data_IF_521205063457
#
_entry.id   IF_521205063457
#
_cell.length_a   1.000
_cell.length_b   1.000
_cell.length_c   1.000
_cell.angle_alpha   90.00
_cell.angle_beta   90.00
_cell.angle_gamma   90.00
#
_symmetry.space_group_name_H-M   'P 1'
#
loop_
_entity.id
_entity.type
_entity.pdbx_description
1 polymer ?
#
# COMPACT_ATOMS: atom_id res chain seq x y z
N UNK A 1 62.29 28.67 60.75
CA UNK A 1 61.94 27.07 61.53
C UNK A 1 60.41 27.62 61.14
N UNK A 2 59.33 26.49 60.64
CA UNK A 2 57.71 26.59 60.92
C UNK A 2 57.86 26.21 62.07
N UNK A 3 56.59 27.04 62.40
CA UNK A 3 55.38 26.62 63.71
C UNK A 3 55.28 25.09 63.80
N UNK A 4 55.36 24.15 64.99
CA UNK A 4 55.12 22.99 65.22
C UNK A 4 53.35 23.44 65.61
N UNK A 5 52.49 22.75 64.97
CA UNK A 5 50.98 22.24 65.32
C UNK A 5 51.02 22.32 66.70
N UNK A 6 49.94 22.74 67.21
CA UNK A 6 49.27 22.24 67.77
C UNK A 6 47.63 22.03 67.54
N UNK A 7 46.93 20.96 68.29
CA UNK A 7 45.73 20.17 67.94
C UNK A 7 44.64 21.41 67.52
N UNK A 8 45.12 22.88 68.70
CA UNK A 8 43.98 23.62 68.79
C UNK A 8 44.06 24.56 67.44
N UNK A 9 45.18 24.79 66.95
CA UNK A 9 45.35 25.25 65.70
C UNK A 9 45.31 24.60 64.49
N UNK A 10 45.24 23.18 64.49
CA UNK A 10 44.75 22.69 63.25
C UNK A 10 43.38 22.29 63.08
N UNK A 11 42.77 22.30 64.54
CA UNK A 11 41.44 22.73 64.45
C UNK A 11 40.57 23.83 63.77
N UNK A 12 41.30 24.78 64.19
CA UNK A 12 40.85 26.51 63.81
C UNK A 12 41.52 26.30 61.97
N UNK A 13 41.96 25.83 62.08
CA UNK A 13 43.00 25.74 60.43
C UNK A 13 41.64 25.15 59.59
N UNK A 14 41.44 23.68 59.91
CA UNK A 14 41.28 22.75 58.81
C UNK A 14 39.35 22.71 59.27
N UNK A 15 39.16 22.96 60.92
CA UNK A 15 37.97 22.61 61.28
C UNK A 15 37.90 21.09 61.73
N UNK A 16 38.84 20.46 61.72
CA UNK A 16 39.31 18.57 61.89
C UNK A 16 40.37 18.64 63.51
N UNK A 17 39.46 17.66 64.27
CA UNK A 17 40.64 17.47 65.10
C UNK A 17 40.00 17.45 66.61
N UNK A 18 40.85 17.95 67.18
CA UNK A 18 40.60 18.28 68.99
C UNK A 18 41.09 19.33 69.45
N UNK A 19 40.46 20.45 70.66
CA UNK A 19 41.10 20.77 71.23
C UNK A 19 42.61 20.56 71.88
N UNK A 20 43.50 21.32 72.43
CA UNK A 20 44.53 21.25 72.82
C UNK A 20 45.97 21.28 72.36
N UNK A 21 46.56 21.42 73.46
CA UNK A 21 48.49 22.04 73.24
C UNK A 21 49.25 21.28 72.71
N UNK A 22 49.19 19.88 72.29
CA UNK A 22 49.72 18.96 72.12
C UNK A 22 49.80 19.05 70.86
N UNK A 23 51.19 18.45 70.24
CA UNK A 23 51.12 18.78 68.73
C UNK A 23 50.73 17.08 67.99
N UNK A 24 49.85 17.27 67.38
CA UNK A 24 49.60 16.09 66.79
C UNK A 24 50.89 15.64 65.79
N UNK A 25 50.84 14.34 65.67
CA UNK A 25 51.82 13.10 64.76
C UNK A 25 51.06 13.55 63.71
N UNK A 26 51.70 12.56 62.27
CA UNK A 26 51.54 12.59 61.30
C UNK A 26 50.41 11.61 61.34
N UNK A 27 50.72 10.25 61.73
CA UNK A 27 50.00 9.14 61.80
C UNK A 27 48.51 9.73 62.37
N UNK A 28 48.31 10.69 63.57
CA UNK A 28 47.01 11.18 64.40
C UNK A 28 46.29 11.84 63.05
N UNK A 29 46.97 12.94 62.17
CA UNK A 29 46.26 13.80 61.21
C UNK A 29 45.97 13.17 60.27
N UNK A 30 46.66 12.14 59.98
CA UNK A 30 46.31 11.22 59.07
C UNK A 30 45.39 10.60 58.95
N UNK A 31 45.07 10.14 60.08
CA UNK A 31 43.52 9.05 60.99
C UNK A 31 42.24 9.74 61.35
N UNK A 32 42.45 11.07 60.90
CA UNK A 32 41.21 12.23 60.63
C UNK A 32 40.56 11.85 60.02
N UNK A 33 39.16 11.28 59.97
CA UNK A 33 38.23 11.27 59.00
C UNK A 33 37.53 12.58 57.98
N UNK A 34 37.14 12.70 57.14
CA UNK A 34 36.54 14.21 56.46
C UNK A 34 35.52 14.08 57.22
N UNK A 35 34.74 15.35 57.02
CA UNK A 35 33.65 15.70 56.95
C UNK A 35 32.82 16.09 56.26
N UNK A 36 31.73 15.85 55.92
CA UNK A 36 30.58 16.47 55.37
C UNK A 36 30.98 15.51 53.41
N UNK A 37 30.09 15.83 52.86
CA UNK A 37 30.15 15.37 51.42
C UNK A 37 29.86 16.42 50.23
N UNK A 38 30.22 16.50 49.40
CA UNK A 38 30.27 17.21 47.74
C UNK A 38 31.02 18.39 48.41
N UNK A 39 30.30 19.65 47.95
CA UNK A 39 30.82 21.06 48.12
C UNK A 39 31.10 21.05 49.84
N UNK A 40 30.04 20.56 50.61
CA UNK A 40 30.48 20.83 51.88
C UNK A 40 31.54 19.69 52.64
N UNK A 41 32.55 19.09 51.88
CA UNK A 41 33.48 18.03 52.04
C UNK A 41 34.86 19.11 52.25
N UNK A 42 35.05 18.47 53.74
CA UNK A 42 36.40 18.77 54.52
C UNK A 42 37.24 18.06 54.85
N UNK A 43 38.29 18.01 54.34
CA UNK A 43 39.55 17.10 54.47
C UNK A 43 40.97 17.66 55.13
N UNK A 44 41.50 16.84 55.56
CA UNK A 44 43.29 17.28 56.15
C UNK A 44 43.93 16.34 54.80
N UNK A 45 45.14 17.41 54.36
CA UNK A 45 46.23 17.18 53.39
C UNK A 45 47.33 17.77 54.29
N UNK A 46 48.55 16.78 53.96
CA UNK A 46 50.01 17.20 54.21
C UNK A 46 51.00 17.34 53.30
N UNK A 47 51.08 18.81 52.90
CA UNK A 47 51.91 19.02 51.75
C UNK A 47 53.41 18.30 52.33
N UNK A 48 54.31 18.27 52.38
CA UNK A 48 55.75 17.35 52.88
C UNK A 48 55.45 16.36 53.96
N UNK A 49 54.48 15.60 53.41
CA UNK A 49 54.06 14.18 54.44
C UNK A 49 55.27 12.96 54.48
N UNK A 50 56.14 13.05 53.52
CA UNK A 50 57.52 12.08 53.05
C UNK A 50 58.36 12.56 54.16
N UNK A 51 58.21 14.20 54.18
CA UNK A 51 59.24 14.25 55.45
C UNK A 51 59.42 14.26 56.86
N UNK A 52 58.28 13.82 57.46
CA UNK A 52 57.91 13.09 58.51
C UNK A 52 58.08 11.86 59.02
N UNK A 53 58.14 11.26 60.08
CA UNK A 53 58.04 10.11 60.59
C UNK A 53 56.60 9.83 61.30
N UNK A 54 56.12 8.64 61.47
CA UNK A 54 54.79 8.36 61.97
C UNK A 54 54.11 8.97 63.32
N UNK A 55 55.31 9.53 63.86
CA UNK A 55 55.32 9.93 64.89
C UNK A 55 56.26 10.86 65.64
N UNK A 56 56.21 11.79 64.28
CA UNK A 56 56.29 13.12 64.14
C UNK A 56 55.05 14.23 64.20
N UNK A 57 55.75 15.39 64.98
CA UNK A 57 54.96 16.29 65.02
C UNK A 57 54.77 17.31 63.60
N UNK A 58 54.11 17.83 63.06
CA UNK A 58 54.18 17.90 61.74
C UNK A 58 53.48 19.67 61.82
N UNK A 59 54.57 20.77 60.90
CA UNK A 59 54.55 21.83 61.39
C UNK A 59 53.28 22.44 60.54
N UNK A 60 52.50 23.43 60.99
CA UNK A 60 51.02 24.26 60.81
C UNK A 60 50.99 24.63 59.49
N UNK A 61 52.33 24.92 58.78
CA UNK A 61 52.50 25.33 57.48
C UNK A 61 52.27 24.19 56.60
N UNK A 62 52.45 22.84 56.78
CA UNK A 62 52.30 21.70 55.85
C UNK A 62 50.91 21.16 56.18
N UNK A 63 49.81 22.05 56.90
CA UNK A 63 48.71 21.10 56.70
C UNK A 63 47.69 21.99 55.79
N UNK A 64 47.53 21.41 55.21
CA UNK A 64 45.99 22.40 54.49
C UNK A 64 45.06 21.64 54.49
N UNK A 65 44.02 22.95 54.80
CA UNK A 65 42.67 22.06 54.68
C UNK A 65 42.13 22.00 53.37
N UNK A 66 41.38 20.95 52.92
CA UNK A 66 40.84 20.11 51.99
C UNK A 66 39.46 20.58 51.62
N UNK A 67 38.79 21.42 50.32
CA UNK A 67 37.89 21.08 50.02
C UNK A 67 37.73 21.06 48.74
N UNK A 68 36.35 20.76 47.85
CA UNK A 68 36.05 20.48 47.08
C UNK A 68 35.27 21.59 46.06
N UNK A 69 35.34 22.16 45.04
CA UNK A 69 34.78 22.89 44.20
C UNK A 69 33.65 22.41 42.84
N UNK A 70 32.58 22.01 42.82
CA UNK A 70 32.35 21.10 41.78
C UNK A 70 31.62 22.50 40.92
N UNK A 71 31.89 21.76 39.35
CA UNK A 71 31.52 22.61 38.29
C UNK A 71 29.92 21.61 37.65
N UNK A 72 29.13 21.53 37.29
CA UNK A 72 27.98 21.39 37.12
C UNK A 72 26.87 21.82 36.27
N UNK A 73 27.27 21.58 34.55
CA UNK A 73 27.07 23.07 33.51
C UNK A 73 26.44 22.05 32.78
N UNK A 74 25.59 23.00 31.99
CA UNK A 74 25.19 22.20 30.62
C UNK A 74 25.01 23.53 29.61
N UNK A 75 25.70 22.92 28.28
CA UNK A 75 25.41 23.81 27.18
C UNK A 75 23.80 23.44 26.72
N UNK A 76 23.50 22.91 26.58
CA UNK A 76 21.82 22.70 26.32
C UNK A 76 20.97 22.31 27.06
N UNK A 77 19.85 22.63 27.44
CA UNK A 77 18.41 22.68 28.75
C UNK A 77 17.62 21.49 27.66
N UNK A 78 17.66 21.59 26.52
CA UNK A 78 16.75 21.15 25.81
C UNK A 78 17.23 20.14 24.63
N UNK A 79 16.49 19.21 24.27
CA UNK A 79 16.81 18.46 22.76
C UNK A 79 15.62 18.65 21.84
N UNK A 80 15.50 18.67 20.69
CA UNK A 80 14.44 18.84 19.96
C UNK A 80 14.67 17.44 18.59
N UNK A 81 13.24 16.92 18.88
CA UNK A 81 13.62 15.82 17.47
C UNK A 81 12.70 16.60 16.41
N UNK A 82 12.43 15.30 15.17
CA UNK A 82 11.99 15.73 14.56
C UNK A 82 10.23 14.56 14.64
N UNK A 83 9.74 14.31 13.82
CA UNK A 83 8.26 13.18 13.67
C UNK A 83 9.19 12.02 13.46
N UNK A 84 10.32 11.56 12.99
CA UNK A 84 10.62 10.21 12.81
C UNK A 84 11.61 9.62 14.26
N UNK A 85 11.93 11.07 14.96
CA UNK A 85 12.93 10.44 16.05
C UNK A 85 14.22 10.98 15.97
N UNK A 86 14.44 11.74 15.06
CA UNK A 86 16.33 11.81 14.52
C UNK A 86 16.08 13.27 15.66
N UNK A 87 17.28 13.79 16.36
CA UNK A 87 17.43 15.16 16.88
C UNK A 87 17.38 15.81 15.98
N UNK A 88 17.27 17.61 15.67
CA UNK A 88 17.74 18.43 14.77
C UNK A 88 18.35 18.82 14.33
N UNK A 89 19.97 18.67 15.24
CA UNK A 89 21.06 18.78 15.16
C UNK A 89 21.65 17.47 15.49
N UNK A 90 22.46 16.62 14.27
CA UNK A 90 23.22 15.80 14.86
C UNK A 90 24.22 15.60 15.87
N UNK A 91 24.35 16.49 16.30
CA UNK A 91 25.26 16.65 17.64
C UNK A 91 24.82 17.24 18.77
N UNK A 92 23.69 17.01 18.78
CA UNK A 92 22.57 17.75 20.22
C UNK A 92 23.18 16.69 21.33
N UNK A 93 23.94 16.63 22.08
CA UNK A 93 24.13 16.46 23.28
C UNK A 93 24.25 17.95 24.28
N UNK A 94 23.45 17.15 25.74
CA UNK A 94 23.82 18.44 26.60
C UNK A 94 25.03 18.75 27.06
N UNK A 95 26.14 18.47 26.73
CA UNK A 95 27.41 18.98 27.08
C UNK A 95 27.52 19.41 28.00
N UNK A 96 27.17 18.30 28.92
CA UNK A 96 28.20 18.26 30.21
C UNK A 96 28.87 18.35 30.80
N UNK A 97 29.57 19.58 31.29
CA UNK A 97 30.72 19.87 32.27
C UNK A 97 30.53 19.34 33.16
N UNK A 98 31.15 18.21 34.20
CA UNK A 98 31.17 17.56 35.53
C UNK A 98 32.46 17.27 36.37
N UNK A 99 32.90 18.49 36.55
CA UNK A 99 34.37 18.24 37.13
C UNK A 99 33.86 18.55 38.81
N UNK A 100 35.70 18.42 39.62
CA UNK A 100 35.81 19.14 40.46
C UNK A 100 37.25 19.51 40.47
N UNK A 101 37.07 20.85 41.25
CA UNK A 101 38.91 20.87 41.83
C UNK A 101 39.03 20.80 43.58
N UNK A 102 39.88 20.34 43.63
CA UNK A 102 40.80 20.23 44.93
C UNK A 102 41.01 21.87 44.79
N UNK A 103 40.91 22.40 46.56
CA UNK A 103 41.44 23.32 46.98
C UNK A 103 42.13 22.87 48.62
N UNK A 104 43.47 23.71 48.93
CA UNK A 104 44.17 23.98 49.75
C UNK A 104 43.92 24.87 50.40
N UNK A 105 43.20 25.05 51.64
CA UNK A 105 43.55 26.63 52.17
C UNK A 105 42.95 27.32 50.92
N UNK A 106 41.46 27.70 50.46
CA UNK A 106 40.88 27.95 49.47
C UNK A 106 41.96 28.07 47.94
N UNK A 107 43.04 28.01 47.57
CA UNK A 107 43.51 27.98 46.55
C UNK A 107 43.92 26.46 45.86
N UNK A 108 43.48 26.72 44.34
CA UNK A 108 43.06 25.68 43.73
C UNK A 108 44.28 24.65 43.86
N UNK A 109 44.66 23.63 43.59
CA UNK A 109 45.05 22.36 43.97
C UNK A 109 45.26 21.20 43.36
N UNK A 110 46.27 21.48 41.97
CA UNK A 110 46.01 19.79 41.17
C UNK A 110 45.32 20.69 39.87
N UNK A 111 44.57 19.66 38.82
CA UNK A 111 44.09 19.72 37.90
C UNK A 111 42.13 19.45 38.23
N UNK A 112 41.74 20.03 37.60
CA UNK A 112 40.41 19.32 37.60
C UNK A 112 40.10 18.23 37.61
N UNK A 113 38.92 17.21 37.68
CA UNK A 113 39.02 15.96 38.00
C UNK A 113 37.38 16.10 37.26
N UNK A 114 37.12 14.65 36.40
CA UNK A 114 35.69 14.44 36.07
C UNK A 114 35.04 13.82 36.89
N UNK A 115 34.04 14.74 37.48
CA UNK A 115 33.08 13.59 38.30
C UNK A 115 31.66 13.03 37.36
N UNK A 116 31.43 11.84 37.63
CA UNK A 116 30.24 11.07 37.19
C UNK A 116 29.11 11.81 37.11
N UNK A 117 28.06 11.56 36.36
CA UNK A 117 26.34 11.68 36.80
C UNK A 117 26.02 10.46 36.66
N UNK A 118 24.40 11.07 36.70
CA UNK A 118 23.16 10.08 36.57
C UNK A 118 22.11 10.59 35.82
N UNK A 119 21.56 10.27 35.29
CA UNK A 119 20.53 10.33 34.04
C UNK A 119 18.96 9.99 34.91
N UNK A 120 18.36 10.46 35.59
CA UNK A 120 17.05 9.19 35.35
C UNK A 120 15.76 10.05 34.89
N UNK A 121 14.53 9.52 35.25
CA UNK A 121 13.28 10.05 34.54
C UNK A 121 13.14 10.19 33.21
N UNK A 122 14.50 9.73 32.00
CA UNK A 122 13.88 9.73 30.84
C UNK A 122 12.76 9.33 30.45
N UNK A 123 12.02 10.03 29.17
CA UNK A 123 10.67 9.81 28.68
C UNK A 123 10.94 8.36 28.03
N UNK A 124 10.25 7.22 28.22
CA UNK A 124 10.26 5.85 27.19
C UNK A 124 10.46 6.19 25.70
N UNK A 125 10.13 7.04 25.08
CA UNK A 125 10.11 7.79 23.78
C UNK A 125 11.64 7.78 23.62
N UNK A 126 12.80 8.84 24.76
CA UNK A 126 13.90 8.67 24.15
C UNK A 126 14.57 7.55 24.72
N UNK A 127 15.78 7.53 23.79
CA UNK A 127 16.90 6.29 23.99
C UNK A 127 18.45 6.94 24.53
N UNK A 128 18.88 6.97 25.07
CA UNK A 128 20.64 7.48 25.10
C UNK A 128 21.57 6.60 24.82
N UNK A 129 22.16 7.08 23.77
CA UNK A 129 23.20 6.24 22.98
C UNK A 129 24.54 6.26 23.70
N UNK A 130 24.95 7.04 24.97
CA UNK A 130 25.89 7.70 25.38
C UNK A 130 26.73 8.59 24.64
N UNK A 131 28.25 7.82 24.25
CA UNK A 131 29.14 8.96 23.76
C UNK A 131 28.77 8.68 21.75
N UNK A 132 27.58 7.89 21.28
CA UNK A 132 27.33 7.89 20.16
C UNK A 132 26.82 8.90 19.50
N UNK A 133 27.44 9.10 18.41
CA UNK A 133 26.57 10.42 17.42
C UNK A 133 25.56 10.19 16.61
N UNK A 134 24.68 10.26 16.70
CA UNK A 134 23.82 11.69 17.85
C UNK A 134 23.65 10.70 19.43
N UNK A 135 23.71 11.30 20.56
CA UNK A 135 23.96 10.92 21.39
C UNK A 135 22.56 10.26 22.35
N UNK A 136 21.28 10.63 21.59
CA UNK A 136 19.87 11.03 21.67
C UNK A 136 19.46 10.29 20.63
N UNK A 137 18.19 9.72 20.38
CA UNK A 137 17.50 9.33 19.82
C UNK A 137 15.86 9.39 20.41
N UNK A 138 14.65 9.60 19.76
CA UNK A 138 13.81 9.09 19.99
C UNK A 138 12.67 8.07 18.68
N UNK A 139 11.65 7.51 20.14
CA UNK A 139 11.02 6.58 18.76
C UNK A 139 9.71 7.31 17.43
N UNK A 140 9.52 6.61 16.42
CA UNK A 140 8.52 7.62 15.60
C UNK A 140 7.35 8.66 16.44
N UNK A 141 7.21 9.47 16.22
CA UNK A 141 5.53 10.20 16.72
C UNK A 141 4.90 9.83 15.78
N UNK A 142 4.23 9.23 16.05
CA UNK A 142 2.79 8.71 14.87
C UNK A 142 1.61 9.70 15.79
N UNK A 143 1.76 10.25 16.58
CA UNK A 143 0.46 11.19 16.95
C UNK A 143 0.39 12.64 15.92
N UNK A 144 -0.62 13.09 15.77
CA UNK A 144 -0.49 14.29 15.48
C UNK A 144 -0.28 15.48 16.58
N UNK A 145 -0.13 14.96 17.47
CA UNK A 145 0.49 16.28 18.64
C UNK A 145 1.56 16.02 18.38
N UNK A 146 2.31 17.32 18.92
CA UNK A 146 3.82 16.98 19.20
C UNK A 146 3.93 16.81 20.66
N UNK A 147 4.93 16.24 21.08
CA UNK A 147 5.29 15.46 22.76
C UNK A 147 6.43 16.09 23.36
N UNK A 148 6.27 16.39 24.26
CA UNK A 148 7.36 17.38 25.53
C UNK A 148 7.42 16.43 26.71
N UNK A 149 8.67 16.01 27.03
CA UNK A 149 8.87 15.42 29.14
C UNK A 149 9.80 16.75 29.17
N UNK A 150 9.53 16.95 30.56
CA UNK A 150 10.63 17.82 30.97
C UNK A 150 10.75 17.14 32.72
N UNK A 151 10.77 16.15 32.92
CA UNK A 151 11.00 15.57 34.11
C UNK A 151 12.49 14.49 33.88
N UNK A 152 12.98 14.82 33.08
CA UNK A 152 14.51 14.25 32.80
C UNK A 152 15.43 15.06 34.22
N UNK A 153 16.11 14.01 35.03
CA UNK A 153 16.74 15.03 35.94
C UNK A 153 18.20 14.65 35.58
N UNK A 154 19.41 15.35 35.95
CA UNK A 154 20.56 14.80 35.63
C UNK A 154 21.23 15.37 36.73
N UNK A 155 22.06 14.29 37.58
CA UNK A 155 22.79 14.40 38.85
C UNK A 155 24.21 14.70 38.81
N UNK A 156 24.92 15.54 39.24
CA UNK A 156 26.05 15.08 39.55
C UNK A 156 26.70 13.84 40.90
N UNK A 157 27.24 13.08 40.56
CA UNK A 157 27.10 11.78 41.73
C UNK A 157 27.59 12.16 43.01
N UNK A 158 28.38 12.98 43.35
CA UNK A 158 29.51 13.57 44.12
C UNK A 158 28.70 15.04 44.67
N UNK A 159 28.65 15.88 44.04
CA UNK A 159 27.93 16.91 44.66
C UNK A 159 26.59 16.85 44.78
N UNK A 160 25.69 15.64 44.21
CA UNK A 160 24.34 16.03 44.16
C UNK A 160 23.60 16.87 43.48
N UNK A 161 24.72 18.18 42.80
CA UNK A 161 23.87 18.76 41.99
C UNK A 161 22.92 18.81 40.92
N UNK A 162 21.70 18.92 40.05
CA UNK A 162 20.91 18.56 39.28
C UNK A 162 20.62 19.75 38.70
N UNK A 163 20.18 19.11 37.28
CA UNK A 163 19.81 20.25 36.11
C UNK A 163 18.31 19.28 35.64
N UNK A 164 17.52 19.82 35.07
CA UNK A 164 16.19 19.47 34.84
C UNK A 164 17.27 19.52 33.05
N UNK A 165 16.00 18.68 32.25
CA UNK A 165 16.08 18.70 30.80
C UNK A 165 15.14 18.56 30.46
N UNK A 166 15.08 19.03 28.89
CA UNK A 166 13.59 19.01 28.15
C UNK A 166 14.02 18.51 26.77
N UNK A 167 13.09 17.52 26.41
CA UNK A 167 13.03 16.67 24.60
C UNK A 167 11.68 17.35 24.20
N UNK A 168 11.64 17.47 23.39
CA UNK A 168 10.60 17.93 22.41
C UNK A 168 10.54 17.15 20.87
N UNK A 169 9.40 16.75 20.66
CA UNK A 169 9.61 15.67 19.29
C UNK A 169 7.89 16.41 18.52
N UNK A 170 8.41 17.13 17.44
CA UNK A 170 7.56 17.10 16.67
C UNK A 170 6.51 15.93 16.30
N UNK A 171 4.94 16.54 15.99
CA UNK A 171 3.91 15.70 15.80
C UNK A 171 4.10 14.98 14.07
N UNK A 172 3.39 13.92 14.06
CA UNK A 172 3.50 13.16 12.48
C UNK A 172 2.91 14.11 11.52
N UNK A 173 3.80 14.19 9.99
CA UNK A 173 2.76 14.69 9.71
C UNK A 173 1.82 13.59 8.89
N UNK A 174 0.57 14.31 8.34
CA UNK A 174 -0.39 13.34 8.06
C UNK A 174 -0.75 13.73 6.29
N UNK A 175 -1.11 12.43 5.54
CA UNK A 175 -1.15 12.79 4.55
C UNK A 175 -2.26 11.45 3.88
N UNK A 176 -2.83 11.58 2.72
CA UNK A 176 -3.61 10.69 2.20
C UNK A 176 -3.27 9.94 0.63
N UNK A 177 -2.78 8.27 0.97
CA UNK A 177 -2.82 7.76 -0.24
C UNK A 177 -4.22 7.54 -0.85
N UNK A 178 -4.37 7.94 -1.86
CA UNK A 178 -5.88 6.93 -2.75
C UNK A 178 -5.10 6.12 -3.35
N UNK A 179 -6.43 5.09 -3.72
CA UNK A 179 -5.82 3.91 -4.30
C UNK A 179 -7.23 4.06 -5.16
N UNK A 180 -7.08 3.98 -6.76
CA UNK A 180 -8.28 3.78 -7.24
C UNK A 180 -7.79 3.17 -8.60
N UNK A 181 -8.62 1.80 -9.12
CA UNK A 181 -7.94 1.05 -10.00
C UNK A 181 -9.43 0.07 -10.32
N UNK A 182 -8.93 -0.07 -11.50
CA UNK A 182 -9.87 -0.82 -12.34
C UNK A 182 -9.14 -2.15 -12.96
N UNK A 183 -9.83 -3.41 -13.33
CA UNK A 183 -9.50 -4.69 -13.73
C UNK A 183 -10.16 -6.03 -14.19
N UNK A 184 -10.39 -5.79 -15.68
CA UNK A 184 -9.60 -5.75 -16.60
C UNK A 184 -10.11 -4.22 -17.29
N UNK A 185 -9.49 -3.93 -17.69
CA UNK A 185 -10.03 -2.61 -18.59
C UNK A 185 -10.72 -2.62 -19.74
N UNK A 186 -10.22 -3.65 -20.45
CA UNK A 186 -11.22 -4.18 -21.47
C UNK A 186 -11.99 -5.20 -21.51
N UNK A 187 -13.14 -5.38 -22.07
CA UNK A 187 -13.86 -6.75 -22.10
C UNK A 187 -14.33 -7.33 -23.41
N UNK A 188 -13.81 -8.35 -24.11
CA UNK A 188 -14.69 -8.43 -25.30
C UNK A 188 -15.69 -9.47 -25.33
N UNK A 189 -17.01 -9.05 -26.11
CA UNK A 189 -17.77 -10.14 -26.01
C UNK A 189 -18.38 -11.05 -27.11
N UNK A 190 -18.68 -12.69 -27.44
CA UNK A 190 -19.11 -12.60 -28.67
C UNK A 190 -19.82 -12.25 -29.02
N UNK A 191 -20.81 -12.53 -30.38
CA UNK A 191 -21.60 -12.05 -31.07
C UNK A 191 -23.10 -12.46 -30.38
N UNK A 192 -22.96 -13.33 -29.44
CA UNK A 192 -24.28 -13.87 -28.59
C UNK A 192 -24.69 -13.21 -27.75
N UNK A 193 -23.75 -12.29 -26.79
CA UNK A 193 -23.68 -11.56 -25.67
C UNK A 193 -23.41 -12.42 -24.59
N UNK A 194 -22.90 -11.61 -23.34
CA UNK A 194 -22.96 -12.68 -22.14
C UNK A 194 -23.02 -11.25 -21.18
N UNK A 195 -23.02 -12.07 -20.07
CA UNK A 195 -22.64 -10.98 -18.64
C UNK A 195 -21.06 -11.31 -18.53
N UNK A 196 -20.29 -10.45 -17.98
CA UNK A 196 -19.34 -10.81 -17.47
C UNK A 196 -18.85 -9.65 -16.07
N UNK A 197 -17.80 -10.23 -15.61
CA UNK A 197 -17.91 -9.03 -14.31
C UNK A 197 -16.50 -8.15 -14.40
N UNK A 198 -15.97 -7.22 -13.50
CA UNK A 198 -14.35 -6.29 -13.49
C UNK A 198 -14.60 -6.26 -11.76
N UNK A 199 -13.65 -5.98 -11.42
CA UNK A 199 -12.46 -5.60 -10.25
C UNK A 199 -12.46 -3.65 -9.92
N UNK A 200 -12.87 -3.59 -9.07
CA UNK A 200 -12.53 -1.84 -8.46
C UNK A 200 -12.15 -2.17 -7.16
N UNK A 201 -10.57 -1.64 -7.05
CA UNK A 201 -10.03 -0.79 -5.71
C UNK A 201 -10.47 0.20 -5.66
N UNK A 202 -10.93 0.89 -4.64
CA UNK A 202 -11.51 2.36 -4.55
C UNK A 202 -11.10 2.69 -2.89
N UNK A 203 -10.26 3.40 -2.62
CA UNK A 203 -9.86 3.20 -0.90
C UNK A 203 -8.94 4.08 -0.90
N UNK A 204 -8.86 4.77 0.18
CA UNK A 204 -7.75 5.70 0.71
C UNK A 204 -7.23 5.33 2.01
N UNK A 205 -6.15 5.71 1.80
CA UNK A 205 -4.72 5.18 3.34
C UNK A 205 -4.47 5.88 3.85
N UNK A 206 -4.66 6.52 4.61
CA UNK A 206 -3.70 7.11 6.16
C UNK A 206 -2.39 6.96 5.80
N UNK A 207 -1.73 7.71 5.75
CA UNK A 207 0.01 8.10 6.01
C UNK A 207 0.30 9.19 7.28
N UNK A 208 0.86 8.58 7.53
CA UNK A 208 1.79 9.20 8.73
C UNK A 208 3.61 8.91 8.92
N UNK A 209 4.29 10.18 8.61
CA UNK A 209 5.14 10.21 8.12
C UNK A 209 5.83 9.43 7.23
N UNK A 210 5.26 9.51 5.89
CA UNK A 210 4.92 8.44 4.93
C UNK A 210 4.69 6.92 4.95
N UNK A 211 4.38 6.70 5.92
CA UNK A 211 3.88 4.99 6.28
C UNK A 211 2.74 5.07 6.37
N UNK A 212 1.83 3.34 6.19
CA UNK A 212 0.47 3.54 6.23
C UNK A 212 0.13 3.21 7.80
N UNK A 213 -0.84 4.37 7.85
CA UNK A 213 -1.42 3.99 9.25
C UNK A 213 -3.05 3.70 9.47
N UNK A 214 -3.15 2.92 10.52
CA UNK A 214 -5.03 2.78 10.72
C UNK A 214 -4.97 1.83 9.51
N UNK A 215 -6.31 1.29 9.46
CA UNK A 215 -7.39 0.59 8.45
C UNK A 215 -7.55 1.54 7.03
N UNK A 216 -7.80 0.32 5.59
CA UNK A 216 -8.04 1.11 4.64
C UNK A 216 -9.10 1.62 4.67
N UNK A 217 -9.89 3.39 4.21
CA UNK A 217 -11.26 3.53 4.05
C UNK A 217 -11.73 3.51 2.67
N UNK A 218 -12.50 2.86 2.57
CA UNK A 218 -13.45 2.51 1.74
C UNK A 218 -13.96 3.76 1.00
N UNK A 219 -14.03 4.08 -0.77
CA UNK A 219 -14.41 5.64 -1.48
C UNK A 219 -15.80 4.79 -1.81
N UNK A 220 -16.82 5.09 -2.06
CA UNK A 220 -17.46 5.13 -3.02
C UNK A 220 -17.36 5.70 -4.50
N UNK A 221 -18.43 5.08 -5.33
CA UNK A 221 -18.32 5.49 -6.69
C UNK A 221 -19.20 5.30 -7.54
N UNK A 222 -19.10 6.64 -8.10
CA UNK A 222 -20.89 6.06 -9.27
C UNK A 222 -20.65 5.74 -10.75
N UNK A 223 -21.59 5.10 -11.39
CA UNK A 223 -21.30 3.92 -12.65
C UNK A 223 -22.31 5.06 -13.27
N UNK A 224 -21.41 5.27 -14.56
CA UNK A 224 -22.35 5.66 -16.01
C UNK A 224 -22.26 4.73 -16.95
N UNK A 225 -23.03 4.02 -17.99
CA UNK A 225 -23.19 3.07 -19.14
C UNK A 225 -23.21 4.08 -20.58
N UNK A 226 -22.68 3.79 -21.18
CA UNK A 226 -22.71 4.38 -22.64
C UNK A 226 -22.70 3.19 -23.60
N UNK A 227 -23.09 3.41 -25.18
CA UNK A 227 -23.38 2.23 -26.14
C UNK A 227 -24.06 1.32 -25.53
N UNK A 228 -23.63 0.08 -26.07
CA UNK A 228 -24.60 -1.04 -26.12
C UNK A 228 -24.29 -1.89 -25.36
N UNK A 229 -23.30 -1.51 -23.74
CA UNK A 229 -23.51 -1.82 -22.44
C UNK A 229 -24.40 -1.52 -21.66
N UNK A 230 -25.28 -2.54 -20.59
CA UNK A 230 -26.14 -2.13 -19.44
C UNK A 230 -25.41 -3.05 -18.42
N UNK A 231 -26.00 -3.79 -16.89
CA UNK A 231 -25.70 -3.97 -15.91
C UNK A 231 -24.98 -2.79 -14.99
N UNK A 232 -25.19 -3.79 -13.47
CA UNK A 232 -24.82 -2.46 -12.26
C UNK A 232 -23.82 -3.24 -11.71
N UNK A 233 -23.27 -2.38 -10.38
CA UNK A 233 -22.18 -3.14 -9.71
C UNK A 233 -20.99 -2.72 -10.22
N UNK A 234 -20.58 -4.33 -10.45
CA UNK A 234 -19.45 -4.53 -10.86
C UNK A 234 -19.59 -5.73 -12.16
N UNK A 235 -21.06 -5.89 -12.66
CA UNK A 235 -21.23 -6.75 -13.75
C UNK A 235 -21.68 -5.95 -15.05
N UNK A 236 -20.80 -6.42 -16.18
CA UNK A 236 -21.03 -5.82 -17.50
C UNK A 236 -22.08 -6.35 -18.58
N UNK A 237 -23.35 -6.50 -19.09
CA UNK A 237 -23.93 -7.00 -20.14
C UNK A 237 -23.50 -6.40 -21.49
N UNK A 238 -23.62 -7.28 -22.35
CA UNK A 238 -24.22 -6.96 -24.27
C UNK A 238 -24.72 -8.19 -24.33
N UNK A 239 -25.87 -7.89 -25.12
CA UNK A 239 -27.09 -8.92 -25.38
C UNK A 239 -26.77 -9.54 -26.97
N UNK A 240 -27.60 -10.21 -27.23
CA UNK A 240 -26.78 -10.92 -28.96
C UNK A 240 -27.08 -9.78 -29.62
N UNK A 241 -25.79 -9.18 -30.84
CA UNK A 241 -25.79 -9.15 -31.70
C UNK A 241 -26.24 -9.19 -33.12
N UNK A 242 -27.54 -8.44 -33.36
CA UNK A 242 -28.12 -9.13 -34.46
C UNK A 242 -28.13 -8.33 -35.51
N UNK A 243 -26.42 -7.46 -35.67
CA UNK A 243 -25.90 -6.79 -36.74
C UNK A 243 -24.50 -7.11 -37.55
N UNK A 244 -24.27 -7.40 -38.46
CA UNK A 244 -23.24 -8.07 -38.96
C UNK A 244 -21.69 -6.96 -38.92
N UNK A 245 -21.96 -5.67 -37.98
CA UNK A 245 -21.27 -5.25 -37.58
C UNK A 245 -20.92 -4.91 -36.18
N UNK A 246 -19.64 -4.81 -35.65
CA UNK A 246 -18.92 -4.98 -34.20
C UNK A 246 -20.01 -3.71 -33.20
N UNK A 247 -20.37 -3.65 -32.54
CA UNK A 247 -20.33 -3.05 -31.91
C UNK A 247 -19.67 -2.87 -30.30
N UNK A 248 -19.71 -1.63 -29.58
CA UNK A 248 -18.79 -1.08 -28.51
C UNK A 248 -19.71 -0.43 -27.61
N UNK A 249 -19.17 0.01 -26.32
CA UNK A 249 -19.93 0.69 -25.25
C UNK A 249 -18.61 0.55 -24.25
N UNK A 250 -18.87 1.45 -23.54
CA UNK A 250 -18.29 2.01 -22.34
C UNK A 250 -18.86 1.84 -20.84
N UNK A 251 -18.21 1.89 -19.82
CA UNK A 251 -18.31 1.68 -18.44
C UNK A 251 -17.62 2.79 -17.57
N UNK A 252 -17.86 3.82 -17.18
CA UNK A 252 -17.67 5.17 -16.71
C UNK A 252 -17.59 5.25 -15.25
N UNK A 253 -16.54 4.62 -14.42
CA UNK A 253 -16.63 5.12 -12.84
C UNK A 253 -16.12 6.40 -12.37
N UNK A 254 -16.76 6.97 -11.46
CA UNK A 254 -16.37 8.26 -10.75
C UNK A 254 -16.25 7.66 -9.62
N UNK A 255 -15.01 7.95 -9.06
CA UNK A 255 -14.62 8.25 -7.65
C UNK A 255 -15.53 9.57 -6.70
N UNK A 256 -16.01 8.97 -5.81
CA UNK A 256 -16.48 10.36 -4.90
C UNK A 256 -15.63 11.74 -5.01
N UNK A 257 -14.65 11.17 -4.12
CA UNK A 257 -14.16 12.03 -2.93
C UNK A 257 -12.91 12.62 -3.82
N UNK A 258 -12.14 12.38 -4.94
CA UNK A 258 -11.59 12.74 -5.57
C UNK A 258 -11.79 13.18 -7.29
N UNK A 259 -13.73 12.75 -7.64
CA UNK A 259 -13.88 12.81 -8.97
C UNK A 259 -12.89 12.42 -10.18
N UNK A 260 -12.24 11.43 -9.54
CA UNK A 260 -11.17 10.82 -10.83
C UNK A 260 -12.07 9.66 -11.31
N UNK A 261 -11.85 9.80 -12.83
CA UNK A 261 -12.45 8.54 -13.49
C UNK A 261 -11.90 7.40 -13.96
N UNK A 262 -12.30 6.42 -14.35
CA UNK A 262 -11.77 4.85 -14.78
C UNK A 262 -13.06 5.21 -15.69
N UNK A 263 -12.30 4.06 -17.18
CA UNK A 263 -12.93 3.38 -18.02
C UNK A 263 -12.83 2.35 -18.11
N UNK A 264 -14.07 1.19 -18.52
CA UNK A 264 -13.81 -0.17 -18.84
C UNK A 264 -14.57 0.40 -20.06
N UNK A 265 -13.81 0.04 -21.24
CA UNK A 265 -13.87 -0.59 -22.84
C UNK A 265 -14.95 -1.65 -23.12
N UNK A 266 -15.49 -2.17 -23.87
CA UNK A 266 -16.23 -3.28 -23.88
C UNK A 266 -16.40 -3.44 -25.43
N UNK A 267 -16.33 -4.27 -26.20
CA UNK A 267 -16.64 -4.61 -27.38
C UNK A 267 -17.03 -6.04 -27.85
N UNK A 268 -17.75 -5.78 -28.90
CA UNK A 268 -18.51 -6.91 -29.29
C UNK A 268 -18.64 -7.66 -30.40
N UNK A 269 -18.46 -8.70 -30.85
CA UNK A 269 -18.30 -9.33 -32.04
C UNK A 269 -19.43 -9.18 -33.27
N UNK A 270 -19.19 -9.06 -34.65
CA UNK A 270 -20.24 -8.84 -35.33
C UNK A 270 -21.16 -10.11 -34.95
N UNK A 271 -22.46 -10.14 -35.59
CA UNK A 271 -23.54 -11.23 -35.61
C UNK A 271 -23.29 -11.41 -36.86
N UNK A 272 -23.74 -12.73 -37.04
CA UNK A 272 -24.03 -13.63 -38.74
C UNK A 272 -25.38 -14.14 -38.08
N UNK A 273 -26.05 -14.17 -39.87
CA UNK A 273 -26.77 -14.85 -39.72
C UNK A 273 -26.01 -16.52 -40.09
N UNK A 274 -27.60 -17.04 -39.47
CA UNK A 274 -27.96 -18.32 -39.66
C UNK A 274 -29.02 -18.85 -40.76
N UNK A 275 -28.76 -19.98 -41.64
CA UNK A 275 -30.30 -20.47 -42.28
C UNK A 275 -30.68 -21.85 -42.00
N UNK A 276 -31.80 -22.57 -42.05
CA UNK A 276 -32.08 -23.83 -41.45
C UNK A 276 -32.27 -24.24 -43.16
N UNK A 277 -31.87 -25.07 -43.26
CA UNK A 277 -32.46 -26.66 -44.49
C UNK A 277 -33.46 -26.10 -44.61
N UNK A 278 -33.67 -25.89 -46.36
CA UNK A 278 -35.27 -25.43 -46.85
C UNK A 278 -35.59 -26.65 -46.60
N UNK A 279 -37.03 -26.44 -46.53
CA UNK A 279 -38.18 -27.24 -46.74
C UNK A 279 -39.10 -27.14 -47.62
N UNK A 280 -39.33 -28.08 -48.17
CA UNK A 280 -40.35 -28.30 -49.65
C UNK A 280 -41.84 -28.76 -49.56
N UNK A 281 -42.87 -28.08 -50.54
CA UNK A 281 -44.00 -29.05 -50.36
C UNK A 281 -44.53 -28.46 -52.04
N UNK A 282 -45.28 -29.94 -52.49
CA UNK A 282 -46.03 -29.64 -53.09
C UNK A 282 -45.20 -29.77 -54.91
N UNK A 283 -46.29 -29.16 -55.92
CA UNK A 283 -45.24 -28.66 -57.00
C UNK A 283 -45.77 -29.98 -58.13
N UNK A 284 -45.83 -29.47 -59.71
CA UNK A 284 -46.43 -30.47 -60.42
C UNK A 284 -45.80 -30.21 -61.71
N UNK A 285 -45.53 -31.21 -62.67
CA UNK A 285 -45.65 -31.54 -63.81
C UNK A 285 -46.41 -31.90 -64.45
N UNK A 286 -46.80 -31.11 -65.86
CA UNK A 286 -48.20 -30.85 -66.74
C UNK A 286 -47.77 -32.66 -67.32
N UNK A 287 -48.70 -33.40 -67.54
CA UNK A 287 -48.77 -34.63 -68.08
C UNK A 287 -48.20 -33.75 -69.43
N UNK A 288 -47.34 -35.60 -70.43
CA UNK A 288 -47.09 -35.09 -71.59
C UNK A 288 -48.14 -35.57 -72.74
N UNK A 289 -48.54 -35.05 -73.83
CA UNK A 289 -49.63 -35.88 -74.67
C UNK A 289 -49.37 -37.32 -74.96
N UNK A 290 -50.42 -37.69 -75.33
CA UNK A 290 -50.48 -38.87 -76.74
C UNK A 290 -49.66 -39.30 -77.26
N UNK A 291 -49.56 -37.85 -78.38
CA UNK A 291 -48.55 -37.40 -78.92
C UNK A 291 -47.21 -37.17 -79.04
N UNK A 292 -46.69 -37.86 -78.00
CA UNK A 292 -45.26 -37.79 -77.14
C UNK A 292 -44.72 -36.03 -76.67
N UNK A 293 -43.78 -35.81 -76.35
CA UNK A 293 -42.68 -34.70 -76.09
C UNK A 293 -42.12 -34.69 -74.72
N UNK A 294 -41.66 -34.22 -74.23
CA UNK A 294 -40.72 -33.49 -72.95
C UNK A 294 -41.14 -32.71 -71.95
N UNK A 295 -41.15 -32.64 -70.78
CA UNK A 295 -40.50 -31.49 -69.94
C UNK A 295 -39.23 -31.30 -69.23
N UNK A 296 -39.27 -30.40 -68.67
CA UNK A 296 -38.01 -29.84 -68.56
C UNK A 296 -37.92 -29.06 -67.21
N UNK A 297 -39.31 -28.60 -66.66
CA UNK A 297 -39.94 -27.69 -66.09
C UNK A 297 -40.95 -28.22 -65.29
N UNK A 298 -41.28 -27.54 -63.87
CA UNK A 298 -42.10 -27.60 -62.81
C UNK A 298 -43.17 -26.95 -64.13
N UNK A 299 -44.75 -27.26 -64.25
CA UNK A 299 -45.72 -26.63 -64.48
C UNK A 299 -46.72 -25.62 -63.26
N UNK A 300 -46.57 -26.12 -61.53
CA UNK A 300 -46.57 -25.68 -60.72
C UNK A 300 -45.12 -25.81 -59.37
N UNK A 301 -44.79 -24.73 -59.21
CA UNK A 301 -43.38 -24.92 -57.96
C UNK A 301 -44.03 -25.16 -56.65
N UNK A 302 -43.20 -26.17 -56.29
CA UNK A 302 -43.54 -26.47 -54.82
C UNK A 302 -43.52 -24.87 -54.22
N UNK A 303 -43.95 -25.42 -53.01
CA UNK A 303 -43.87 -24.36 -51.81
C UNK A 303 -42.34 -24.72 -51.20
N UNK A 304 -41.45 -23.28 -51.16
CA UNK A 304 -40.44 -23.75 -50.20
C UNK A 304 -40.27 -22.96 -48.84
N UNK A 305 -40.27 -23.09 -47.71
CA UNK A 305 -40.11 -21.91 -46.35
C UNK A 305 -38.42 -22.68 -46.28
N UNK A 306 -37.76 -21.44 -45.56
CA UNK A 306 -36.27 -21.65 -45.11
C UNK A 306 -36.45 -20.09 -43.83
N UNK A 307 -36.01 -21.08 -42.57
CA UNK A 307 -35.76 -20.14 -40.96
C UNK A 307 -34.59 -19.59 -41.11
N UNK A 308 -34.85 -18.60 -40.49
CA UNK A 308 -33.18 -18.11 -40.38
C UNK A 308 -33.13 -17.33 -38.78
N UNK A 309 -31.91 -17.02 -38.42
CA UNK A 309 -32.01 -16.49 -37.11
C UNK A 309 -30.32 -15.43 -37.30
N UNK A 310 -29.91 -15.29 -35.98
CA UNK A 310 -28.75 -14.49 -35.68
C UNK A 310 -27.93 -15.54 -34.80
N UNK A 311 -26.60 -15.67 -35.02
CA UNK A 311 -25.75 -16.12 -34.19
C UNK A 311 -26.30 -17.64 -33.30
N UNK A 312 -27.17 -18.44 -34.44
CA UNK A 312 -27.75 -19.92 -33.87
C UNK A 312 -29.21 -20.04 -33.67
N UNK A 313 -29.61 -18.77 -33.54
CA UNK A 313 -31.01 -18.61 -32.76
C UNK A 313 -31.66 -18.52 -33.93
N UNK A 314 -33.27 -19.01 -33.81
CA UNK A 314 -34.45 -18.88 -34.82
C UNK A 314 -35.02 -17.94 -34.40
N UNK A 315 -34.73 -16.43 -35.54
CA UNK A 315 -35.52 -15.32 -35.12
C UNK A 315 -36.60 -15.08 -36.05
N UNK A 316 -36.61 -15.92 -37.43
CA UNK A 316 -37.96 -15.77 -38.66
C UNK A 316 -38.13 -16.90 -39.68
N UNK A 317 -38.98 -17.03 -40.07
CA UNK A 317 -39.01 -17.82 -41.37
C UNK A 317 -39.63 -17.41 -42.26
N UNK A 318 -39.71 -17.94 -43.32
CA UNK A 318 -41.70 -17.88 -44.26
C UNK A 318 -41.11 -18.56 -45.68
N UNK A 319 -42.21 -18.43 -46.16
CA UNK A 319 -41.85 -19.24 -47.76
C UNK A 319 -40.41 -18.16 -48.64
N UNK A 320 -40.45 -18.59 -49.44
CA UNK A 320 -39.05 -18.15 -50.63
C UNK A 320 -40.33 -18.12 -51.43
N UNK A 321 -39.99 -16.05 -51.65
CA UNK A 321 -40.46 -15.86 -52.92
C UNK A 321 -39.42 -15.32 -53.36
N UNK A 322 -38.50 -14.68 -53.42
CA UNK A 322 -37.82 -14.11 -54.68
C UNK A 322 -35.75 -14.75 -54.22
N UNK A 323 -35.32 -14.87 -54.91
CA UNK A 323 -33.58 -14.38 -54.15
C UNK A 323 -33.07 -16.40 -54.81
N UNK A 324 -33.72 -17.04 -54.80
CA UNK A 324 -33.77 -18.39 -54.93
C UNK A 324 -33.84 -18.89 -56.41
N UNK A 325 -32.43 -19.75 -56.79
CA UNK A 325 -32.42 -20.39 -58.10
C UNK A 325 -33.23 -21.72 -58.28
N UNK A 326 -33.44 -21.75 -59.16
CA UNK A 326 -33.86 -23.72 -59.36
C UNK A 326 -33.25 -23.95 -60.55
N UNK A 327 -32.16 -25.06 -60.25
CA UNK A 327 -31.31 -25.85 -61.69
C UNK A 327 -33.10 -26.97 -61.30
N UNK A 328 -33.13 -27.79 -62.77
CA UNK A 328 -33.87 -29.13 -63.37
C UNK A 328 -32.40 -30.10 -63.70
N UNK A 329 -32.43 -31.28 -63.61
CA UNK A 329 -32.26 -32.65 -63.58
C UNK A 329 -32.49 -32.67 -64.89
N UNK A 330 -32.31 -33.93 -65.85
CA UNK A 330 -32.69 -34.52 -67.29
C UNK A 330 -33.97 -34.66 -67.21
N UNK A 331 -34.78 -33.62 -68.75
CA UNK A 331 -36.03 -33.78 -68.77
C UNK A 331 -36.32 -34.87 -69.01
N UNK A 332 -37.78 -35.07 -68.50
CA UNK A 332 -38.46 -36.14 -69.06
C UNK A 332 -38.85 -36.10 -70.60
N UNK A 333 -38.93 -37.27 -71.29
CA UNK A 333 -39.50 -37.75 -72.36
C UNK A 333 -40.23 -38.66 -72.46
N UNK A 334 -41.30 -38.75 -73.55
CA UNK A 334 -42.02 -39.60 -73.79
C UNK A 334 -42.39 -40.04 -75.46
N UNK A 335 -42.03 -40.98 -76.31
CA UNK A 335 -42.70 -40.92 -77.58
C UNK A 335 -44.30 -41.09 -77.34
N UNK A 336 -44.97 -40.86 -78.92
CA UNK A 336 -46.21 -41.23 -79.16
C UNK A 336 -46.55 -42.50 -78.93
N UNK A 337 -48.02 -42.66 -78.40
CA UNK A 337 -48.36 -43.87 -77.61
C UNK A 337 -49.90 -44.28 -78.82
N UNK A 338 -49.76 -43.68 -80.10
CA UNK A 338 -50.66 -44.21 -81.18
C UNK A 338 -51.88 -43.72 -80.80
N UNK A 339 -53.07 -44.25 -81.50
CA UNK A 339 -54.41 -44.09 -81.40
C UNK A 339 -54.92 -44.68 -80.89
N UNK A 340 -54.12 -45.62 -79.37
CA UNK A 340 -55.21 -46.23 -78.32
C UNK A 340 -55.25 -45.50 -77.09
N UNK A 341 -56.32 -45.16 -76.79
CA UNK A 341 -56.23 -44.90 -75.60
C UNK A 341 -55.65 -45.29 -74.79
N UNK A 342 -54.90 -44.56 -74.01
CA UNK A 342 -54.38 -45.43 -72.60
C UNK A 342 -54.58 -44.66 -71.04
N UNK A 343 -54.93 -45.66 -70.57
CA UNK A 343 -54.60 -44.97 -69.15
C UNK A 343 -53.67 -43.76 -68.52
N UNK A 344 -53.64 -42.94 -67.95
CA UNK A 344 -52.49 -42.04 -67.39
C UNK A 344 -51.16 -43.38 -66.85
N UNK A 345 -49.92 -42.95 -67.25
CA UNK A 345 -48.76 -43.81 -67.07
C UNK A 345 -48.08 -43.17 -66.30
N UNK A 346 -46.75 -42.90 -65.28
CA UNK A 346 -45.50 -42.89 -65.10
C UNK A 346 -44.51 -42.99 -66.33
N UNK A 347 -44.22 -41.59 -66.74
CA UNK A 347 -42.92 -42.15 -67.70
C UNK A 347 -41.48 -41.50 -67.32
N UNK A 348 -41.84 -41.11 -65.90
CA UNK A 348 -40.11 -40.80 -65.21
C UNK A 348 -40.64 -39.83 -63.98
N UNK A 349 -39.91 -39.17 -63.57
CA UNK A 349 -39.46 -38.08 -62.48
C UNK A 349 -39.13 -36.66 -62.87
N UNK A 350 -39.24 -35.39 -62.75
CA UNK A 350 -38.10 -34.45 -62.85
C UNK A 350 -38.21 -33.90 -61.51
N UNK A 351 -36.72 -33.86 -61.36
CA UNK A 351 -36.07 -33.05 -60.09
C UNK A 351 -36.16 -31.36 -60.47
N UNK A 352 -36.44 -30.79 -59.79
CA UNK A 352 -36.06 -29.60 -59.38
C UNK A 352 -34.95 -29.27 -58.20
N UNK A 353 -34.05 -28.53 -58.27
CA UNK A 353 -33.20 -28.11 -57.16
C UNK A 353 -33.13 -26.80 -57.00
N UNK A 354 -33.92 -25.88 -55.91
CA UNK A 354 -33.42 -24.75 -55.21
C UNK A 354 -32.16 -24.96 -54.34
N UNK A 355 -31.82 -23.68 -54.40
CA UNK A 355 -31.07 -23.30 -54.02
C UNK A 355 -30.70 -21.76 -53.50
N UNK A 356 -30.35 -21.61 -51.96
CA UNK A 356 -30.82 -20.49 -51.31
C UNK A 356 -29.89 -20.36 -49.86
N UNK A 357 -28.94 -19.27 -50.07
CA UNK A 357 -28.20 -19.12 -48.67
C UNK A 357 -27.43 -20.04 -48.30
N UNK A 358 -26.75 -20.86 -49.47
CA UNK A 358 -25.65 -21.81 -49.15
C UNK A 358 -26.33 -23.24 -49.18
N UNK A 359 -28.11 -23.07 -48.63
CA UNK A 359 -28.77 -24.44 -48.43
C UNK A 359 -29.30 -25.11 -49.55
N UNK A 360 -29.77 -26.03 -50.29
CA UNK A 360 -30.31 -26.40 -51.31
C UNK A 360 -30.90 -28.09 -50.92
N UNK A 361 -32.20 -27.95 -51.84
CA UNK A 361 -33.34 -28.91 -51.70
C UNK A 361 -33.90 -29.20 -52.92
N UNK A 362 -33.46 -30.47 -53.12
CA UNK A 362 -34.44 -31.16 -54.14
C UNK A 362 -35.84 -31.94 -53.85
N UNK A 363 -36.60 -31.28 -55.49
CA UNK A 363 -37.89 -32.10 -55.51
C UNK A 363 -37.86 -32.83 -56.49
N UNK A 364 -38.94 -33.59 -55.90
CA UNK A 364 -39.19 -34.78 -57.29
C UNK A 364 -40.80 -34.97 -57.34
N UNK A 365 -40.97 -34.91 -58.84
CA UNK A 365 -41.73 -34.88 -59.17
C UNK A 365 -42.69 -35.76 -60.31
N UNK A 366 -43.50 -36.87 -60.08
CA UNK A 366 -43.79 -37.95 -61.26
C UNK A 366 -44.18 -37.38 -62.25
N UNK A 367 -43.74 -37.40 -63.62
CA UNK A 367 -44.48 -36.96 -65.14
C UNK A 367 -44.83 -38.32 -65.93
N UNK A 368 -46.19 -38.00 -66.06
CA UNK A 368 -47.36 -38.99 -66.79
C UNK A 368 -47.25 -38.35 -68.16
N UNK A 369 -47.64 -39.85 -69.07
CA UNK A 369 -48.22 -39.55 -70.12
C UNK A 369 -49.58 -39.85 -69.72
N UNK A 370 -50.57 -39.37 -70.59
CA UNK A 370 -51.77 -39.32 -71.25
C UNK A 370 -52.17 -38.71 -72.17
#
# INVERSE_FOLDING_TARGET
>A
MGEIATWSAVKSKVGLGKDGNDCPTKAELLALSPTGTGENYVGLELSNASSYGNNECVKLEDIHKVTYKYTFTSRYSSISFDALGNPSSSNQGFGFISTKQKYWDGIANGAEVTVNYIISNTPTWVTNHGNQVPPWTASENLGLTSRSDSNTLVTQSESGKTFKVTFTQAAASQSWRYVWSLSPTSILFGATGDTKTFTVASYKQELRNGHNYGNQIALTYTRANSGSVSGSGTSVTMGNNTSTSTRSGTVTLTQAETGKKLTLSCSQSAGYRTYSEITASGGSVSDIPASGGSRSSFSSMPSYSQTWGWNGSTTGGGTITSGASISYGTAVSAGSLGTTVKSRTQVGTLTGTLSLNGKTKSVSVPVYQA
#
